data_IF_164650021441
#
_entry.id   IF_164650021441
#
_cell.length_a   1.000
_cell.length_b   1.000
_cell.length_c   1.000
_cell.angle_alpha   90.00
_cell.angle_beta   90.00
_cell.angle_gamma   90.00
#
_symmetry.space_group_name_H-M   'P 1'
#
loop_
_entity.id
_entity.type
_entity.pdbx_description
1 polymer ?
#
# COMPACT_ATOMS: atom_id res chain seq x y z
N UNK A 1 2.03 -3.55 1.09
CA UNK A 1 1.82 -3.90 2.26
C UNK A 1 0.45 -3.19 2.62
N UNK A 2 0.32 -3.93 3.78
CA UNK A 2 -1.63 -3.33 4.27
C UNK A 2 -1.13 -2.75 5.64
N UNK A 3 -2.41 -2.39 6.00
CA UNK A 3 -2.15 -1.33 7.40
C UNK A 3 -1.42 -2.03 9.04
N UNK A 4 -1.08 -1.42 9.55
CA UNK A 4 -0.25 -1.86 10.49
C UNK A 4 -1.65 -3.26 11.68
N UNK A 5 -2.58 -2.36 11.43
CA UNK A 5 -3.69 -3.77 11.91
C UNK A 5 -3.77 -4.77 11.38
N UNK A 6 -3.50 -4.91 10.07
CA UNK A 6 -3.11 -6.25 9.43
C UNK A 6 -2.24 -7.19 9.44
N UNK A 7 -0.70 -5.81 9.20
CA UNK A 7 0.29 -6.75 9.79
C UNK A 7 0.41 -7.30 11.55
N UNK A 8 -0.36 -6.54 12.42
CA UNK A 8 -0.52 -6.82 13.30
C UNK A 8 -1.24 -8.33 13.66
N UNK A 9 -2.25 -8.09 13.14
CA UNK A 9 -3.07 -9.79 13.42
C UNK A 9 -2.44 -11.10 12.68
N UNK A 10 -1.77 -10.18 11.39
CA UNK A 10 -1.23 -11.95 10.62
C UNK A 10 0.50 -12.05 10.91
N UNK A 11 0.95 -11.36 12.06
CA UNK A 11 2.32 -11.58 12.69
C UNK A 11 2.10 -11.26 13.90
N UNK A 12 2.18 -9.97 14.56
CA UNK A 12 2.65 -10.16 15.78
C UNK A 12 1.21 -10.53 16.93
N UNK A 13 0.27 -10.85 16.49
CA UNK A 13 -0.68 -11.61 17.20
C UNK A 13 -0.22 -12.96 16.88
N UNK A 14 0.34 -13.90 16.10
CA UNK A 14 0.88 -14.93 16.12
C UNK A 14 2.39 -15.06 16.48
N UNK A 15 3.39 -14.38 17.28
CA UNK A 15 4.04 -14.17 18.04
C UNK A 15 4.02 -15.14 19.05
N UNK A 16 5.02 -15.94 19.65
CA UNK A 16 5.02 -16.38 20.97
C UNK A 16 5.60 -15.90 21.54
N UNK A 17 5.30 -16.42 23.19
CA UNK A 17 5.71 -15.68 24.22
C UNK A 17 7.67 -15.82 24.48
N UNK A 18 7.93 -16.52 23.29
CA UNK A 18 9.62 -16.43 23.35
C UNK A 18 10.16 -15.41 22.10
N UNK A 19 9.03 -14.72 21.35
CA UNK A 19 9.54 -14.21 20.50
C UNK A 19 10.68 -13.02 20.64
N UNK A 20 11.89 -12.52 20.75
CA UNK A 20 12.18 -11.36 20.56
C UNK A 20 11.94 -10.15 19.96
N UNK A 21 10.92 -9.55 20.43
CA UNK A 21 10.44 -8.75 19.99
C UNK A 21 11.06 -7.29 19.58
N UNK A 22 12.29 -6.97 20.68
CA UNK A 22 13.21 -5.85 20.49
C UNK A 22 13.91 -6.10 19.02
N UNK A 23 14.17 -7.39 18.65
CA UNK A 23 14.79 -7.56 16.93
C UNK A 23 13.61 -7.23 16.09
N UNK A 24 12.07 -6.92 15.81
CA UNK A 24 11.56 -6.88 15.39
C UNK A 24 11.09 -5.70 14.76
N UNK A 25 10.96 -5.27 13.46
CA UNK A 25 10.99 -3.69 12.84
C UNK A 25 9.68 -4.29 11.79
N UNK A 26 8.89 -3.28 12.57
CA UNK A 26 7.69 -3.64 11.75
C UNK A 26 7.39 -2.37 10.80
N UNK A 27 7.31 -2.36 9.07
CA UNK A 27 7.16 -1.25 8.53
C UNK A 27 5.89 -1.49 7.67
N UNK A 28 4.45 -1.26 8.06
CA UNK A 28 3.70 -1.38 6.88
C UNK A 28 3.62 -0.81 5.69
N UNK A 29 3.09 -0.59 4.97
CA UNK A 29 2.26 0.22 3.94
C UNK A 29 3.81 0.60 3.14
N UNK A 30 3.87 -0.42 2.69
CA UNK A 30 5.75 0.03 2.08
C UNK A 30 6.55 0.61 2.49
N UNK A 31 7.19 0.53 3.94
CA UNK A 31 7.65 1.33 4.85
C UNK A 31 7.56 2.58 5.62
N UNK A 32 6.67 3.16 5.10
CA UNK A 32 5.74 4.72 5.63
C UNK A 32 5.58 4.55 6.40
N UNK A 33 5.41 3.31 7.44
CA UNK A 33 5.35 3.69 8.63
C UNK A 33 6.42 2.68 9.58
N UNK A 34 6.40 2.61 10.97
CA UNK A 34 8.00 2.19 11.36
C UNK A 34 7.12 2.33 12.69
N UNK A 35 7.56 1.28 13.38
CA UNK A 35 6.85 0.45 14.78
C UNK A 35 7.79 -0.13 15.01
N UNK A 36 8.05 0.36 16.28
CA UNK A 36 9.03 -0.50 17.42
C UNK A 36 8.44 -1.18 18.64
N UNK A 37 9.44 -2.13 18.98
CA UNK A 37 8.71 -2.78 20.83
C UNK A 37 9.66 -1.74 21.59
N UNK A 38 8.67 -0.87 22.59
CA UNK A 38 9.46 -0.31 23.56
C UNK A 38 9.51 -1.01 24.93
N UNK A 39 9.40 -2.70 24.80
CA UNK A 39 9.48 -3.36 26.19
C UNK A 39 7.99 -3.49 26.68
N UNK A 40 7.17 -3.17 26.18
CA UNK A 40 5.63 -2.97 26.51
C UNK A 40 4.71 -2.75 25.91
N UNK A 41 5.04 -2.44 24.67
CA UNK A 41 3.97 -1.85 23.49
C UNK A 41 4.92 -1.82 21.98
N UNK A 42 3.89 -1.66 21.39
CA UNK A 42 4.59 -1.12 19.74
C UNK A 42 4.60 0.22 19.48
N UNK A 43 5.40 0.80 19.70
CA UNK A 43 5.27 2.49 19.57
C UNK A 43 5.38 2.49 18.19
N UNK A 44 5.02 3.73 17.42
CA UNK A 44 4.76 4.41 15.94
C UNK A 44 6.26 4.98 16.82
N UNK A 45 7.37 5.30 15.87
CA UNK A 45 8.17 5.86 15.71
C UNK A 45 8.09 7.02 14.38
N UNK A 46 7.88 6.95 13.43
CA UNK A 46 7.63 7.93 12.38
C UNK A 46 5.95 6.96 11.53
N UNK A 47 5.42 8.16 10.69
CA UNK A 47 4.66 7.53 9.57
C UNK A 47 5.10 8.94 8.59
N UNK A 48 4.96 8.61 7.20
CA UNK A 48 5.33 9.16 6.17
C UNK A 48 3.76 9.12 5.50
N UNK A 49 3.02 10.48 5.45
CA UNK A 49 1.48 10.21 5.37
C UNK A 49 1.53 11.74 4.01
N UNK A 50 0.20 11.35 3.44
CA UNK A 50 0.15 11.99 2.16
C UNK A 50 -0.11 13.28 2.82
N UNK A 51 0.33 14.44 2.27
CA UNK A 51 -0.58 15.85 2.82
C UNK A 51 -2.00 15.59 2.61
N UNK A 52 -2.42 16.80 3.73
CA UNK A 52 -4.42 17.08 3.57
C UNK A 52 -4.75 17.67 2.06
N UNK A 53 -3.60 18.12 1.30
CA UNK A 53 -4.27 18.66 0.16
C UNK A 53 -4.09 17.48 -1.10
N UNK A 54 -2.93 16.90 -0.71
CA UNK A 54 -3.06 15.47 -2.32
C UNK A 54 -3.84 14.60 -1.74
N UNK A 55 -4.29 14.08 -0.56
CA UNK A 55 -5.24 13.52 -0.18
C UNK A 55 -6.79 13.88 -0.78
N UNK A 56 -7.39 15.09 -0.55
CA UNK A 56 -8.40 15.62 -1.10
C UNK A 56 -8.28 15.85 -2.60
N UNK A 57 -6.89 15.60 -3.25
CA UNK A 57 -6.97 15.65 -4.96
C UNK A 57 -7.18 14.68 -5.33
N UNK A 58 -6.60 13.29 -4.38
CA UNK A 58 -6.32 11.93 -4.95
C UNK A 58 -7.77 11.61 -4.91
N UNK A 59 -8.85 12.10 -3.96
CA UNK A 59 -10.15 11.93 -3.83
C UNK A 59 -11.21 12.04 -4.66
N UNK A 60 -10.76 13.28 -5.12
CA UNK A 60 -11.92 14.01 -5.94
C UNK A 60 -11.10 13.68 -7.71
N UNK A 61 -9.84 13.28 -7.82
CA UNK A 61 -9.27 12.73 -9.41
C UNK A 61 -10.00 11.32 -9.49
N UNK A 62 -9.60 10.52 -8.23
CA UNK A 62 -10.42 9.12 -8.75
C UNK A 62 -11.75 9.17 -8.84
N UNK A 63 -12.87 9.62 -7.90
CA UNK A 63 -13.79 9.81 -7.93
C UNK A 63 -14.50 10.78 -9.82
N UNK A 64 -13.82 11.40 -10.20
CA UNK A 64 -14.07 12.38 -11.30
C UNK A 64 -13.48 11.57 -12.69
N UNK A 65 -12.60 10.69 -12.58
CA UNK A 65 -12.18 9.81 -13.85
C UNK A 65 -12.62 8.26 -13.43
N UNK A 66 -13.41 7.90 -12.60
CA UNK A 66 -13.98 6.68 -11.91
C UNK A 66 -15.43 6.69 -12.47
N UNK A 67 -16.11 7.79 -12.04
CA UNK A 67 -17.33 8.30 -12.89
C UNK A 67 -17.71 8.10 -14.52
N UNK A 68 -16.85 8.98 -14.77
CA UNK A 68 -16.51 9.44 -16.32
C UNK A 68 -15.81 8.38 -16.86
N UNK A 69 -15.24 6.86 -16.92
CA UNK A 69 -14.81 5.61 -17.59
C UNK A 69 -15.91 4.83 -17.09
N UNK A 70 -17.08 5.13 -16.51
CA UNK A 70 -17.79 3.88 -16.06
C UNK A 70 -17.66 2.83 -14.84
N UNK A 71 -16.60 3.59 -13.88
CA UNK A 71 -15.92 2.26 -13.03
C UNK A 71 -16.51 2.28 -11.40
N UNK A 72 -17.34 3.57 -11.65
CA UNK A 72 -18.17 3.72 -10.58
C UNK A 72 -19.51 3.19 -10.15
N UNK A 73 -19.47 1.74 -10.08
CA UNK A 73 -20.39 0.96 -9.99
C UNK A 73 -20.91 1.46 -7.86
N UNK A 74 -22.47 1.19 -8.44
CA UNK A 74 -23.43 1.41 -7.45
C UNK A 74 -23.27 0.55 -5.88
N UNK A 75 -23.12 -0.86 -6.31
CA UNK A 75 -22.94 -1.71 -5.26
C UNK A 75 -21.80 -2.14 -5.25
N UNK A 76 -20.83 -1.74 -3.90
CA UNK A 76 -19.98 -2.10 -3.81
C UNK A 76 -19.49 -2.60 -2.40
N UNK A 77 -19.06 -3.73 -1.88
CA UNK A 77 -18.57 -4.26 -1.00
C UNK A 77 -17.11 -3.51 0.03
N UNK A 78 -18.10 -2.81 1.22
CA UNK A 78 -17.20 -2.19 1.78
C UNK A 78 -16.86 -0.71 1.33
N UNK A 79 -15.87 0.31 1.63
CA UNK A 79 -15.60 1.31 1.09
C UNK A 79 -14.51 0.87 0.21
N UNK A 80 -14.52 2.02 -0.80
CA UNK A 80 -14.23 2.21 -1.95
C UNK A 80 -12.96 2.83 -2.81
N UNK A 81 -12.84 3.86 -1.70
CA UNK A 81 -11.94 4.76 -1.32
C UNK A 81 -11.10 4.36 0.23
N UNK A 82 -10.08 3.38 0.23
CA UNK A 82 -9.37 3.83 1.48
C UNK A 82 -8.24 4.38 1.85
N UNK A 83 -8.13 5.39 2.91
CA UNK A 83 -7.54 5.98 3.04
C UNK A 83 -6.10 5.37 4.28
N UNK A 84 -5.14 5.24 3.96
CA UNK A 84 -3.89 4.57 5.13
C UNK A 84 -2.99 5.84 5.08
N UNK A 85 -3.38 6.70 5.14
CA UNK A 85 -2.59 7.84 5.64
C UNK A 85 -1.46 8.64 4.31
N UNK A 86 -0.47 7.71 4.33
CA UNK A 86 1.01 7.64 2.89
C UNK A 86 0.37 6.80 1.57
N UNK A 87 -0.67 6.01 1.61
CA UNK A 87 -1.46 6.05 0.31
C UNK A 87 -3.27 6.06 0.30
N UNK A 88 -3.67 6.25 -0.71
CA UNK A 88 -4.89 6.15 -0.93
C UNK A 88 -5.16 5.02 -2.18
N UNK A 89 -6.03 4.11 -1.22
CA UNK A 89 -6.23 2.72 -2.23
C UNK A 89 -7.79 3.21 -2.95
N UNK A 90 -8.00 3.20 -3.94
CA UNK A 90 -9.30 2.84 -4.55
C UNK A 90 -9.61 1.00 -5.29
N UNK A 91 -10.68 0.88 -4.81
CA UNK A 91 -11.14 -0.42 -5.43
C UNK A 91 -12.56 -0.06 -5.88
N UNK A 92 -12.78 -0.60 -7.24
CA UNK A 92 -13.57 -0.19 -8.07
C UNK A 92 -14.89 -1.05 -7.61
N UNK A 93 -14.68 -2.08 -6.90
CA UNK A 93 -15.80 -3.03 -6.12
C UNK A 93 -15.50 -2.70 -5.25
N UNK A 94 -14.92 -2.08 -4.00
CA UNK A 94 -14.89 -2.11 -2.61
C UNK A 94 -13.74 -2.36 -2.15
N UNK A 95 -12.91 -2.58 -0.62
CA UNK A 95 -12.15 -3.36 -0.10
C UNK A 95 -12.20 -4.79 0.26
N UNK A 96 -13.57 -4.61 0.05
CA UNK A 96 -14.29 -6.11 1.34
C UNK A 96 -14.50 -7.19 0.22
N UNK A 97 -14.61 -7.01 -1.52
CA UNK A 97 -15.25 -7.94 -2.30
C UNK A 97 -14.55 -8.83 -2.45
N UNK A 98 -15.07 -10.08 -3.00
CA UNK A 98 -15.07 -11.21 -2.75
C UNK A 98 -13.46 -11.49 -4.32
N UNK A 99 -12.40 -12.19 -3.68
CA UNK A 99 -11.40 -12.34 -4.74
C UNK A 99 -11.81 -12.54 -5.88
N UNK A 100 -12.95 -13.79 -6.17
CA UNK A 100 -13.34 -14.11 -7.29
C UNK A 100 -14.18 -13.03 -8.42
N UNK A 101 -14.60 -11.96 -7.82
CA UNK A 101 -15.76 -11.09 -8.25
C UNK A 101 -14.31 -9.99 -9.03
N UNK A 102 -13.01 -9.16 -7.76
CA UNK A 102 -11.91 -8.80 -8.48
C UNK A 102 -11.44 -9.07 -9.08
N UNK A 103 -11.14 -10.24 -9.60
CA UNK A 103 -10.60 -11.10 -10.48
C UNK A 103 -11.70 -11.20 -12.19
N UNK A 104 -12.50 -11.27 -11.90
CA UNK A 104 -13.61 -11.44 -13.00
C UNK A 104 -13.93 -9.84 -13.26
N UNK A 105 -13.77 -9.05 -12.69
CA UNK A 105 -14.25 -7.14 -13.26
C UNK A 105 -13.23 -6.77 -13.86
N UNK A 106 -12.35 -6.87 -14.02
CA UNK A 106 -11.44 -6.64 -14.92
C UNK A 106 -10.10 -7.34 -15.42
N UNK A 107 -10.04 -8.83 -16.25
CA UNK A 107 -9.39 -9.96 -16.28
C UNK A 107 -8.16 -9.46 -17.30
N UNK A 108 -8.00 -8.05 -17.79
CA UNK A 108 -7.35 -8.11 -18.61
C UNK A 108 -6.83 -6.30 -18.28
N UNK A 109 -6.87 -6.56 -17.21
CA UNK A 109 -6.66 -5.08 -16.28
C UNK A 109 -6.94 -3.86 -17.13
N UNK A 110 -7.24 -3.67 -18.03
CA UNK A 110 -7.56 -2.71 -18.85
C UNK A 110 -8.86 -1.54 -18.06
N UNK A 111 -9.30 -1.83 -17.68
CA UNK A 111 -10.16 -0.61 -16.98
C UNK A 111 -9.06 0.30 -15.62
N UNK A 112 -9.06 -0.66 -14.88
CA UNK A 112 -7.75 -0.42 -13.69
C UNK A 112 -6.43 0.61 -14.13
N UNK A 113 -5.98 0.23 -15.35
CA UNK A 113 -5.12 1.17 -16.15
C UNK A 113 -5.26 1.76 -16.75
N UNK A 114 -6.06 2.28 -17.54
CA UNK A 114 -7.19 3.38 -17.80
C UNK A 114 -7.36 4.29 -16.89
N UNK A 115 -7.94 3.96 -15.58
CA UNK A 115 -7.95 4.66 -14.44
C UNK A 115 -6.96 4.80 -13.86
N UNK A 116 -5.82 4.25 -13.91
CA UNK A 116 -4.44 4.81 -13.22
C UNK A 116 -3.78 6.08 -14.27
N UNK A 117 -3.75 5.68 -15.70
CA UNK A 117 -3.23 6.92 -16.43
C UNK A 117 -4.19 7.89 -16.45
N UNK A 118 -5.41 8.01 -16.14
CA UNK A 118 -5.89 9.28 -16.13
C UNK A 118 -5.84 9.93 -14.67
N UNK A 119 -5.63 9.45 -13.82
CA UNK A 119 -5.50 9.79 -12.43
C UNK A 119 -4.11 10.36 -11.94
N UNK A 120 -3.17 9.93 -12.54
CA UNK A 120 -1.52 9.84 -13.07
C UNK A 120 -1.48 11.41 -13.87
N UNK A 121 -2.43 11.37 -14.89
CA UNK A 121 -2.25 12.70 -15.33
C UNK A 121 -2.77 13.91 -14.47
N UNK A 122 -3.74 14.09 -13.33
CA UNK A 122 -3.95 15.01 -12.89
C UNK A 122 -2.85 14.64 -11.73
N UNK A 123 -2.21 13.94 -11.49
CA UNK A 123 -1.65 13.75 -9.86
C UNK A 123 0.58 13.82 -10.15
N UNK A 124 0.46 15.00 -11.53
CA UNK A 124 1.95 14.32 -12.11
C UNK A 124 3.34 14.34 -10.89
N UNK A 125 3.10 14.77 -9.57
CA UNK A 125 3.67 14.74 -8.65
C UNK A 125 3.66 13.55 -7.75
N UNK A 126 2.65 12.63 -7.56
CA UNK A 126 2.26 11.66 -6.87
C UNK A 126 2.77 10.36 -7.95
N UNK A 127 2.98 9.13 -7.00
CA UNK A 127 2.74 7.39 -8.06
C UNK A 127 1.44 7.52 -7.82
N UNK A 128 1.24 7.22 -9.20
CA UNK A 128 -0.15 6.25 -9.07
C UNK A 128 -0.23 5.52 -9.98
N UNK A 129 -0.14 4.22 -9.41
CA UNK A 129 0.04 2.31 -9.56
C UNK A 129 -1.55 1.89 -9.57
N UNK A 130 -1.77 1.17 -10.94
CA UNK A 130 -2.67 -0.22 -10.64
C UNK A 130 -1.78 -0.97 -9.66
N UNK A 131 -2.86 -1.44 -8.54
CA UNK A 131 -2.81 -2.28 -7.11
C UNK A 131 -3.21 -4.12 -7.54
N UNK A 132 -3.56 -4.64 -7.03
CA UNK A 132 -4.84 -5.45 -6.90
C UNK A 132 -5.57 -6.03 -8.29
N UNK A 133 -6.36 -6.71 -8.10
CA UNK A 133 -7.38 -7.15 -9.78
C UNK A 133 -8.13 -5.67 -9.94
N UNK A 134 -8.64 -5.06 -8.78
CA UNK A 134 -9.28 -4.13 -8.84
C UNK A 134 -8.87 -2.75 -8.34
N UNK A 135 -7.78 -2.28 -8.09
CA UNK A 135 -7.30 -1.38 -7.67
C UNK A 135 -6.58 -0.50 -8.25
N UNK A 136 -6.40 1.13 -7.70
CA UNK A 136 -5.56 1.85 -8.20
C UNK A 136 -5.15 2.00 -6.67
N UNK A 137 -3.62 2.72 -6.48
CA UNK A 137 -2.70 2.73 -5.23
C UNK A 137 -2.11 4.58 -6.00
N UNK A 138 -2.16 5.54 -4.80
CA UNK A 138 -1.47 6.89 -4.75
C UNK A 138 -1.07 6.74 -3.92
N UNK A 139 0.17 7.32 -3.95
CA UNK A 139 1.62 7.57 -2.69
C UNK A 139 2.68 8.49 -3.50
N UNK A 140 3.29 9.06 -2.05
CA UNK A 140 4.31 9.70 -2.81
C UNK A 140 5.39 9.15 -3.94
N UNK A 141 5.85 9.88 -5.00
CA UNK A 141 6.93 8.96 -5.49
C UNK A 141 8.02 8.30 -4.61
N UNK A 142 8.93 7.21 -5.33
CA UNK A 142 9.74 6.62 -4.63
C UNK A 142 9.31 6.26 -3.11
N UNK A 143 8.10 5.75 -3.17
CA UNK A 143 7.38 4.95 -1.66
C UNK A 143 6.84 3.23 -2.62
N UNK A 144 8.34 2.80 -2.23
CA UNK A 144 7.44 1.24 -2.68
C UNK A 144 8.55 0.58 -1.73
N UNK A 145 8.71 -1.05 -2.23
CA UNK A 145 9.29 -1.78 -0.88
C UNK A 145 11.16 -1.62 -0.85
N UNK A 146 11.35 -1.09 -1.97
CA UNK A 146 12.86 -0.32 -1.68
C UNK A 146 13.28 0.45 -1.03
N UNK A 147 12.33 1.33 -0.86
CA UNK A 147 12.03 2.77 0.34
C UNK A 147 11.99 2.01 1.69
N UNK A 148 11.68 0.81 2.18
CA UNK A 148 11.71 0.31 3.22
C UNK A 148 12.84 -0.54 3.56
N UNK A 149 13.49 -1.01 2.49
CA UNK A 149 14.89 -1.86 2.63
C UNK A 149 15.95 -0.65 3.02
N UNK A 150 15.66 0.74 2.45
CA UNK A 150 16.79 1.53 2.80
C UNK A 150 16.87 2.35 4.04
N UNK A 151 15.23 2.32 4.30
CA UNK A 151 15.07 2.96 5.89
C UNK A 151 15.83 1.75 7.01
N UNK A 152 15.05 0.78 6.56
CA UNK A 152 15.60 -0.51 7.39
C UNK A 152 17.55 -0.80 7.60
N UNK A 153 18.21 -0.04 6.31
CA UNK A 153 19.16 -0.08 6.22
C UNK A 153 19.85 1.07 7.33
N UNK A 154 19.16 1.81 6.94
CA UNK A 154 19.59 3.16 7.76
C UNK A 154 19.19 3.72 9.11
N UNK A 155 18.14 2.62 9.85
CA UNK A 155 17.79 2.57 11.03
C UNK A 155 18.86 1.75 11.76
N UNK A 156 19.37 0.60 10.97
CA UNK A 156 20.53 -0.49 11.54
C UNK A 156 21.85 0.07 11.41
N UNK A 157 22.04 0.96 10.68
CA UNK A 157 23.54 1.31 10.49
C UNK A 157 23.80 0.33 9.98
N UNK A 158 22.99 -0.67 8.72
CA UNK A 158 23.45 -1.62 7.72
C UNK A 158 23.73 -1.10 6.45
N UNK A 159 24.79 -1.84 5.59
CA UNK A 159 24.59 -1.77 3.86
C UNK A 159 23.56 -2.28 3.50
N UNK A 160 22.65 -2.21 2.67
CA UNK A 160 21.38 -3.12 1.90
C UNK A 160 21.77 -4.17 1.48
N UNK A 161 23.19 -4.62 1.35
CA UNK A 161 23.57 -5.64 0.63
C UNK A 161 23.77 -7.02 1.68
N UNK A 162 23.94 -5.95 3.30
CA UNK A 162 23.75 -7.32 4.38
C UNK A 162 22.34 -7.32 4.52
N UNK A 163 21.33 -7.36 4.04
CA UNK A 163 20.07 -7.39 4.01
C UNK A 163 19.20 -8.71 3.17
N UNK A 164 18.64 -9.66 3.69
CA UNK A 164 18.00 -10.49 2.79
C UNK A 164 16.74 -9.93 2.45
N UNK A 165 16.29 -9.94 1.41
CA UNK A 165 14.68 -9.97 0.95
C UNK A 165 13.87 -10.70 1.18
N UNK A 166 12.54 -11.56 1.38
CA UNK A 166 11.59 -12.53 0.96
C UNK A 166 10.40 -12.19 0.73
N UNK A 167 10.29 -12.34 -0.54
CA UNK A 167 8.54 -11.76 -1.58
C UNK A 167 8.11 -13.06 -2.10
N UNK A 168 6.89 -12.73 -2.75
CA UNK A 168 6.02 -13.42 -3.35
C UNK A 168 6.24 -12.80 -4.55
N UNK A 169 6.17 -11.84 -5.19
CA UNK A 169 6.23 -11.12 -6.08
C UNK A 169 7.44 -10.19 -6.90
N UNK A 170 8.66 -11.15 -6.78
CA UNK A 170 9.46 -10.81 -7.40
C UNK A 170 9.52 -10.99 -8.60
N UNK A 171 8.67 -10.87 -9.41
CA UNK A 171 8.88 -10.53 -11.29
C UNK A 171 8.57 -9.47 -11.45
N UNK A 172 9.62 -8.82 -12.63
CA UNK A 172 9.48 -7.34 -13.17
C UNK A 172 8.23 -6.68 -12.83
N UNK A 173 7.12 -7.39 -12.59
CA UNK A 173 6.05 -6.55 -12.58
C UNK A 173 5.24 -6.65 -11.37
N UNK A 174 5.89 -7.45 -10.26
CA UNK A 174 5.60 -7.59 -8.96
C UNK A 174 6.19 -6.30 -8.23
N UNK A 175 5.12 -6.15 -7.16
CA UNK A 175 5.75 -5.09 -6.21
C UNK A 175 6.92 -5.54 -5.46
N UNK A 176 7.29 -6.91 -5.31
CA UNK A 176 8.42 -7.13 -4.60
C UNK A 176 10.04 -6.84 -5.10
N UNK A 177 9.51 -6.82 -6.22
CA UNK A 177 10.51 -6.64 -7.60
C UNK A 177 11.55 -5.29 -6.73
N UNK A 178 11.02 -4.24 -7.03
CA UNK A 178 11.64 -2.82 -5.83
C UNK A 178 12.99 -3.08 -5.12
N UNK A 179 12.60 -4.04 -4.33
CA UNK A 179 13.17 -3.90 -2.83
C UNK A 179 14.81 -4.86 -3.04
#
# INVERSE_FOLDING_TARGET
>A
GGKYALLKSQVVERLTGQANRANLHLMPTSGTRYYRWDGANWMQVFAHDLSEEDRAKAYESLERNARGQNIWLTHVWGERIEDRGSQITFSALGQLAPTEAKEAWDPTNEKKNRLARAVAADLPHLEVRPGGASSVDISEKNVDKSFAVRELADILGIEVDQIVFVGDRMDPDGNDYPA
#
